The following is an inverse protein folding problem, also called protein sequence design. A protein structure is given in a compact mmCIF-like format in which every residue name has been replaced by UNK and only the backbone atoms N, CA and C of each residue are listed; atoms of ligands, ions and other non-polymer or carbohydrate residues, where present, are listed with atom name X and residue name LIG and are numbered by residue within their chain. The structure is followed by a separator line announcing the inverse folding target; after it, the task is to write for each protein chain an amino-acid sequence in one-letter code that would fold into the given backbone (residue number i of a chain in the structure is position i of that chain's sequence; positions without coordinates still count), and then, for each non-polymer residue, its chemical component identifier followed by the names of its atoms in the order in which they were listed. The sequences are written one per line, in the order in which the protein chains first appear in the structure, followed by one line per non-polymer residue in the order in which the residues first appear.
data_IF_291874409884
#
_entry.id   IF_291874409884
#
_cell.length_a   1.000
_cell.length_b   1.000
_cell.length_c   1.000
_cell.angle_alpha   90.00
_cell.angle_beta   90.00
_cell.angle_gamma   90.00
#
_symmetry.space_group_name_H-M   'P 1'
#
loop_
_entity.id
_entity.type
_entity.pdbx_description
1 polymer ?
#
# COMPACT_ATOMS: atom_id res chain seq x y z
N UNK A 1 -28.19 -12.93 16.33
CA UNK A 1 -27.72 -14.16 16.64
C UNK A 1 -27.25 -14.84 15.29
N UNK A 2 -27.08 -13.52 14.38
CA UNK A 2 -25.89 -13.46 13.18
C UNK A 2 -24.91 -12.80 14.13
N UNK A 3 -25.19 -12.13 15.02
CA UNK A 3 -24.27 -11.36 15.55
C UNK A 3 -22.54 -11.35 16.38
N UNK A 4 -22.43 -13.09 15.57
CA UNK A 4 -21.01 -13.85 15.37
C UNK A 4 -20.75 -13.63 13.80
N UNK A 5 -21.71 -13.68 12.73
CA UNK A 5 -21.41 -13.29 11.60
C UNK A 5 -20.93 -12.45 11.18
N UNK A 6 -20.31 -11.19 11.92
CA UNK A 6 -19.26 -10.07 11.81
C UNK A 6 -18.39 -9.94 12.76
N UNK A 7 -18.17 -10.85 13.74
CA UNK A 7 -16.69 -11.20 13.97
C UNK A 7 -15.77 -11.85 12.77
N UNK A 8 -16.65 -12.14 11.74
CA UNK A 8 -16.48 -12.70 10.46
C UNK A 8 -16.07 -11.89 9.10
N UNK A 9 -15.87 -10.78 8.46
CA UNK A 9 -15.11 -9.59 9.11
C UNK A 9 -13.45 -10.11 9.13
N UNK A 10 -13.36 -10.33 10.69
CA UNK A 10 -12.41 -10.53 11.77
C UNK A 10 -10.90 -10.08 11.05
N UNK A 11 -10.59 -10.34 10.16
CA UNK A 11 -9.19 -10.63 9.73
C UNK A 11 -9.05 -9.88 8.13
N UNK A 12 -10.00 -8.87 7.62
CA UNK A 12 -10.46 -9.05 6.86
C UNK A 12 -9.98 -8.87 4.94
N UNK A 13 -8.87 -7.56 5.50
CA UNK A 13 -8.04 -8.22 4.34
C UNK A 13 -6.24 -8.16 4.40
N UNK A 14 -6.04 -8.05 5.82
CA UNK A 14 -5.04 -8.64 6.44
C UNK A 14 -4.64 -10.37 6.28
N UNK A 15 -5.34 -10.81 6.46
CA UNK A 15 -4.74 -12.14 6.35
C UNK A 15 -4.61 -12.95 4.89
N UNK A 16 -5.94 -12.37 4.00
CA UNK A 16 -5.65 -12.90 2.77
C UNK A 16 -4.37 -12.20 2.01
N UNK A 17 -3.76 -10.88 3.19
CA UNK A 17 -2.85 -10.19 2.21
C UNK A 17 -1.76 -10.90 2.91
N UNK A 18 -1.05 -11.89 3.82
CA UNK A 18 -0.32 -12.07 4.77
C UNK A 18 -0.12 -13.36 3.88
N UNK A 19 -0.97 -14.28 3.98
CA UNK A 19 -0.86 -15.47 2.90
C UNK A 19 -0.64 -15.15 1.54
N UNK A 20 -0.82 -13.75 1.13
CA UNK A 20 -0.42 -13.70 -0.22
C UNK A 20 1.29 -13.47 -0.51
N UNK A 21 1.25 -12.61 0.29
CA UNK A 21 2.82 -11.82 0.53
C UNK A 21 4.04 -13.47 1.01
N UNK A 22 3.22 -14.56 1.90
CA UNK A 22 3.80 -15.67 2.45
C UNK A 22 4.04 -16.36 1.23
N UNK A 23 3.06 -16.35 0.45
CA UNK A 23 2.94 -17.53 -1.02
C UNK A 23 3.59 -17.32 -2.11
N UNK A 24 3.78 -15.53 -1.99
CA UNK A 24 4.02 -14.86 -3.68
C UNK A 24 6.12 -14.96 -2.87
N UNK A 25 6.71 -15.13 -1.72
CA UNK A 25 7.86 -14.98 -1.08
C UNK A 25 8.11 -16.45 -1.48
N UNK A 26 7.15 -17.41 -0.99
CA UNK A 26 7.32 -18.53 -1.07
C UNK A 26 7.72 -19.37 -2.40
N UNK A 27 6.91 -18.50 -3.60
CA UNK A 27 6.88 -19.24 -4.94
C UNK A 27 8.28 -18.67 -5.48
N UNK A 28 8.82 -17.27 -5.25
CA UNK A 28 9.89 -16.43 -5.68
C UNK A 28 10.99 -17.22 -5.61
N UNK A 29 11.40 -18.00 -4.15
CA UNK A 29 12.10 -18.85 -3.38
C UNK A 29 12.34 -20.06 -4.10
N UNK A 30 11.25 -20.52 -4.58
CA UNK A 30 11.17 -21.94 -4.98
C UNK A 30 11.93 -22.11 -6.46
N UNK A 31 11.66 -20.98 -7.40
CA UNK A 31 11.40 -20.92 -9.07
C UNK A 31 11.20 -19.17 -9.23
N UNK A 32 12.42 -18.78 -9.69
CA UNK A 32 12.42 -17.03 -9.86
C UNK A 32 11.86 -17.02 -11.04
N UNK A 33 12.26 -18.08 -12.07
CA UNK A 33 11.81 -17.76 -13.52
C UNK A 33 10.09 -17.87 -13.69
N UNK A 34 9.82 -19.46 -13.17
CA UNK A 34 8.49 -19.55 -13.34
C UNK A 34 7.32 -18.47 -12.56
N UNK A 35 7.79 -17.69 -11.48
CA UNK A 35 7.54 -16.63 -10.75
C UNK A 35 6.89 -15.44 -11.80
N UNK A 36 8.58 -14.60 -12.44
CA UNK A 36 8.45 -13.94 -13.42
C UNK A 36 7.65 -14.04 -14.43
N UNK A 37 7.91 -15.65 -15.33
CA UNK A 37 6.98 -15.87 -16.50
C UNK A 37 5.74 -15.40 -16.16
N UNK A 38 4.88 -16.13 -14.72
CA UNK A 38 3.31 -15.76 -14.79
C UNK A 38 2.99 -14.56 -14.59
N UNK A 39 4.30 -13.53 -13.43
CA UNK A 39 4.19 -12.05 -13.17
C UNK A 39 3.72 -11.16 -14.65
N UNK A 40 4.62 -11.64 -15.92
CA UNK A 40 4.59 -10.88 -17.37
C UNK A 40 4.45 -11.63 -18.16
N UNK A 41 3.53 -12.62 -17.92
CA UNK A 41 2.48 -12.99 -18.42
C UNK A 41 1.47 -12.22 -19.58
N UNK A 42 1.46 -12.61 -21.03
CA UNK A 42 0.57 -11.79 -21.68
C UNK A 42 -0.82 -12.30 -21.76
N UNK A 43 -2.26 -11.27 -20.81
CA UNK A 43 -3.15 -12.08 -20.84
C UNK A 43 -3.95 -12.30 -22.09
N UNK A 44 -3.54 -10.96 -23.03
CA UNK A 44 -4.39 -10.88 -24.48
C UNK A 44 -3.55 -10.94 -25.76
N UNK A 45 -2.37 -11.80 -25.53
CA UNK A 45 -1.23 -11.84 -26.58
C UNK A 45 -0.29 -10.26 -26.49
N UNK A 46 0.80 -11.25 -26.98
CA UNK A 46 2.27 -9.77 -26.89
C UNK A 46 1.40 -8.41 -28.02
N UNK A 47 1.36 -8.37 -29.04
CA UNK A 47 0.34 -7.53 -29.58
C UNK A 47 -0.86 -6.67 -28.97
N UNK A 48 -1.21 -6.80 -27.87
CA UNK A 48 -2.11 -6.01 -27.70
C UNK A 48 -1.73 -5.29 -26.24
N UNK A 49 -1.50 -3.91 -26.69
CA UNK A 49 -1.04 -3.12 -25.83
C UNK A 49 -2.53 -1.87 -25.80
N UNK A 50 -2.26 -1.85 -24.11
CA UNK A 50 -3.34 -0.52 -23.53
C UNK A 50 -2.74 0.50 -23.18
N UNK A 51 -2.63 1.74 -23.60
CA UNK A 51 -2.25 2.95 -23.00
C UNK A 51 -0.55 3.20 -23.59
N UNK A 52 -0.08 1.92 -24.65
CA UNK A 52 1.38 1.35 -24.92
C UNK A 52 2.23 0.81 -23.67
N UNK A 53 1.43 0.23 -23.05
CA UNK A 53 1.93 -0.42 -21.77
C UNK A 53 1.07 -2.22 -22.63
N UNK A 54 1.98 -3.07 -22.44
CA UNK A 54 1.88 -4.54 -22.33
C UNK A 54 1.29 -5.06 -21.31
N UNK A 55 0.09 -5.65 -21.81
CA UNK A 55 -0.82 -6.42 -20.48
C UNK A 55 -0.86 -7.38 -20.34
N UNK A 56 -0.14 -7.69 -19.43
CA UNK A 56 0.80 -8.64 -18.04
C UNK A 56 -0.26 -8.42 -16.88
N UNK A 57 0.09 -10.07 -16.22
CA UNK A 57 -0.66 -9.88 -15.18
C UNK A 57 0.17 -9.00 -14.19
N UNK A 58 1.34 -8.33 -13.93
CA UNK A 58 1.50 -7.27 -13.68
C UNK A 58 1.00 -6.05 -13.71
N UNK A 59 0.99 -5.79 -14.95
CA UNK A 59 -0.09 -4.36 -15.28
C UNK A 59 -1.34 -4.75 -14.70
N UNK A 60 -1.87 -5.51 -14.80
CA UNK A 60 -3.46 -6.09 -14.00
C UNK A 60 -3.72 -5.51 -12.87
N UNK A 61 -2.64 -5.94 -11.80
CA UNK A 61 -2.73 -5.95 -10.43
C UNK A 61 -2.34 -4.23 -9.90
N UNK A 62 -0.73 -4.01 -10.83
CA UNK A 62 -0.23 -2.65 -10.21
C UNK A 62 -1.15 -1.22 -10.78
N UNK A 63 -2.04 -1.77 -11.71
CA UNK A 63 -2.59 -0.40 -12.58
C UNK A 63 -4.21 -0.56 -12.13
N UNK A 64 -4.60 -1.20 -12.76
CA UNK A 64 -7.00 -1.39 -12.56
C UNK A 64 -6.66 -1.69 -11.06
N UNK A 65 -5.88 -3.16 -10.77
CA UNK A 65 -6.47 -3.03 -9.17
C UNK A 65 -5.85 -1.64 -8.22
N UNK A 66 -5.03 -0.92 -8.57
CA UNK A 66 -4.58 0.30 -7.77
C UNK A 66 -5.47 1.20 -8.21
N UNK A 67 -6.10 1.26 -9.46
CA UNK A 67 -7.28 2.39 -9.53
C UNK A 67 -8.35 1.78 -8.68
N UNK A 68 -9.10 0.96 -8.24
CA UNK A 68 -10.41 -0.04 -7.77
C UNK A 68 -9.80 0.97 -6.17
N UNK A 69 -8.37 0.41 -5.61
CA UNK A 69 -7.97 0.31 -4.54
C UNK A 69 -7.85 2.49 -4.16
N UNK A 70 -7.93 3.01 -4.62
CA UNK A 70 -7.31 4.39 -4.67
C UNK A 70 -8.96 5.26 -5.02
N UNK A 71 -9.38 4.31 -5.79
CA UNK A 71 -11.27 5.21 -5.78
C UNK A 71 -11.97 4.70 -4.69
N UNK A 72 -11.64 3.41 -3.79
CA UNK A 72 -12.50 3.47 -2.24
C UNK A 72 -11.69 4.28 -1.52
N UNK A 73 -10.14 4.44 -1.37
CA UNK A 73 -9.66 5.64 -0.47
C UNK A 73 -10.44 6.56 -0.55
N UNK A 74 -10.45 7.17 -1.94
CA UNK A 74 -10.93 8.59 -2.28
C UNK A 74 -12.55 9.08 -1.68
N UNK A 75 -13.35 7.93 -2.10
CA UNK A 75 -14.60 7.05 -1.56
C UNK A 75 -14.78 7.78 0.13
N UNK A 76 -14.07 6.66 0.80
CA UNK A 76 -13.98 6.96 2.35
C UNK A 76 -13.14 8.52 3.05
N UNK A 77 -12.20 9.33 2.17
CA UNK A 77 -11.74 10.07 3.00
C UNK A 77 -13.04 11.22 1.98
N UNK A 78 -13.59 11.41 1.21
CA UNK A 78 -14.95 11.94 1.18
C UNK A 78 -16.07 12.00 1.72
N UNK A 79 -16.22 10.75 2.36
CA UNK A 79 -17.10 10.34 3.32
C UNK A 79 -16.39 11.10 4.94
N UNK A 80 -15.57 10.99 5.12
CA UNK A 80 -14.39 11.38 6.35
C UNK A 80 -14.54 12.53 6.42
N UNK A 81 -14.77 13.84 5.62
CA UNK A 81 -14.89 15.01 5.40
C UNK A 81 -16.59 15.83 5.44
N UNK A 82 -17.27 14.89 5.28
CA UNK A 82 -18.98 15.50 5.47
C UNK A 82 -19.05 15.30 6.94
N UNK A 83 -20.75 16.00 7.00
CA UNK A 83 -21.20 16.58 8.25
C UNK A 83 -21.27 15.14 8.83
N UNK A 84 -20.54 14.83 9.80
CA UNK A 84 -20.89 13.68 10.93
C UNK A 84 -19.67 12.45 10.39
N UNK A 85 -18.73 12.84 9.95
CA UNK A 85 -17.54 12.02 9.51
C UNK A 85 -16.43 12.35 10.48
N UNK A 86 -15.10 11.93 10.24
CA UNK A 86 -14.64 11.52 10.98
C UNK A 86 -13.44 12.73 11.15
N UNK A 87 -13.43 13.56 10.13
CA UNK A 87 -12.58 14.49 9.54
C UNK A 87 -13.45 15.60 9.93
N UNK A 88 -14.63 16.01 10.46
CA UNK A 88 -15.61 17.00 10.41
C UNK A 88 -15.90 16.92 11.85
N UNK A 89 -15.94 18.43 12.67
CA UNK A 89 -15.67 19.56 11.84
C UNK A 89 -14.16 19.69 11.25
N UNK A 90 -13.73 20.53 10.90
CA UNK A 90 -12.11 20.40 10.46
C UNK A 90 -10.98 20.42 11.42
N UNK A 91 -11.49 20.96 12.79
CA UNK A 91 -10.72 21.66 13.85
C UNK A 91 -10.27 20.01 14.27
N UNK A 92 -10.83 19.26 13.83
CA UNK A 92 -10.86 17.34 14.88
C UNK A 92 -9.55 17.08 13.26
N UNK A 93 -9.66 17.38 12.20
CA UNK A 93 -9.13 16.47 11.03
C UNK A 93 -7.73 17.01 11.63
N UNK A 94 -7.55 18.13 12.00
CA UNK A 94 -6.16 18.69 12.48
C UNK A 94 -5.11 17.70 13.01
N UNK A 95 -5.22 17.69 14.11
CA UNK A 95 -4.40 16.38 14.87
C UNK A 95 -3.92 15.14 13.65
N UNK A 96 -4.97 14.41 13.19
CA UNK A 96 -4.24 13.65 11.76
C UNK A 96 -3.40 14.00 10.78
N UNK A 97 -4.11 15.62 10.94
CA UNK A 97 -3.30 15.85 9.50
C UNK A 97 -1.76 16.17 9.96
N UNK A 98 -1.53 16.74 10.88
CA UNK A 98 -0.93 17.17 11.35
C UNK A 98 0.63 15.69 11.88
N UNK A 99 -0.41 14.78 12.44
CA UNK A 99 0.31 13.14 12.52
C UNK A 99 1.21 12.62 11.33
N UNK A 100 -0.01 12.91 10.06
CA UNK A 100 0.41 12.35 8.73
C UNK A 100 1.72 13.16 7.94
N UNK A 101 1.04 14.42 8.03
CA UNK A 101 2.52 15.20 7.91
C UNK A 101 3.70 14.70 8.43
N UNK A 102 3.50 14.90 9.73
CA UNK A 102 5.22 14.33 10.35
C UNK A 102 5.56 12.57 9.80
N UNK A 103 4.51 12.12 9.88
CA UNK A 103 4.61 10.30 9.32
C UNK A 103 5.39 10.75 7.26
N UNK A 104 5.25 11.42 6.56
CA UNK A 104 6.08 11.69 5.97
C UNK A 104 6.95 12.29 5.43
N UNK A 105 6.86 13.51 6.37
CA UNK A 105 8.09 14.68 6.12
C UNK A 105 9.59 13.61 6.66
N UNK A 106 9.49 12.87 7.88
CA UNK A 106 10.47 12.83 8.63
C UNK A 106 11.12 11.73 7.76
N UNK A 107 10.29 10.16 7.09
CA UNK A 107 10.54 9.57 6.64
C UNK A 107 11.37 9.78 5.74
N UNK A 108 10.93 10.40 4.49
CA UNK A 108 10.80 11.45 3.39
C UNK A 108 12.40 12.18 3.71
N UNK A 109 12.59 12.61 4.93
CA UNK A 109 14.13 13.77 5.47
C UNK A 109 14.67 12.32 5.70
N UNK A 110 14.80 11.85 6.44
CA UNK A 110 15.68 10.52 6.56
C UNK A 110 16.07 10.05 5.36
N UNK A 111 15.72 9.62 4.45
CA UNK A 111 15.67 8.83 3.16
C UNK A 111 16.72 9.71 2.26
N UNK A 112 16.27 11.21 2.09
CA UNK A 112 17.22 11.88 1.68
C UNK A 112 18.41 12.02 1.84
N UNK A 113 18.72 12.32 3.36
CA UNK A 113 20.33 12.60 4.18
C UNK A 113 20.58 10.72 4.00
N UNK A 114 20.21 9.83 4.04
CA UNK A 114 21.07 8.56 3.88
C UNK A 114 21.07 8.02 2.42
N UNK A 115 20.62 9.01 1.45
CA UNK A 115 21.01 8.85 -0.31
C UNK A 115 22.05 9.92 -0.32
N UNK A 116 21.67 10.84 0.19
CA UNK A 116 23.22 11.74 -0.23
C UNK A 116 24.01 11.50 0.65
N UNK A 117 24.57 10.74 2.14
CA UNK A 117 25.70 10.07 2.62
C UNK A 117 26.06 8.67 2.18
N UNK A 118 25.25 8.19 0.92
CA UNK A 118 26.08 6.66 0.66
C UNK A 118 25.96 6.91 -0.85
N UNK A 119 25.56 7.83 -1.25
CA UNK A 119 25.43 8.06 -2.78
C UNK A 119 25.74 9.38 -3.16
N UNK A 120 25.44 10.85 -2.62
CA UNK A 120 26.04 12.28 -2.91
C UNK A 120 26.65 12.65 -3.75
N UNK A 121 28.05 11.51 -4.07
CA UNK A 121 29.22 11.75 -4.77
C UNK A 121 29.14 10.79 -6.11
N UNK A 122 28.44 9.99 -6.41
CA UNK A 122 27.85 9.04 -7.47
C UNK A 122 27.15 9.72 -8.13
N UNK A 123 27.40 8.79 -9.26
CA UNK A 123 26.26 9.46 -10.88
C UNK A 123 24.71 8.97 -10.15
N UNK A 124 24.69 7.92 -9.44
CA UNK A 124 23.69 7.11 -9.18
C UNK A 124 22.08 7.67 -8.36
N UNK A 125 23.21 9.54 -7.26
CA UNK A 125 22.42 10.16 -6.40
C UNK A 125 20.88 10.22 -7.07
N UNK A 126 20.86 10.43 -8.09
CA UNK A 126 19.09 10.93 -8.83
C UNK A 126 18.27 9.62 -9.19
N UNK A 127 18.96 8.28 -9.71
CA UNK A 127 18.26 7.17 -9.57
C UNK A 127 18.17 6.88 -8.29
N UNK A 128 18.64 7.13 -7.04
CA UNK A 128 17.82 6.47 -5.51
C UNK A 128 17.14 7.84 -4.98
N UNK A 129 17.09 8.88 -5.39
CA UNK A 129 16.30 10.24 -5.13
C UNK A 129 14.89 9.96 -5.66
N UNK A 130 14.58 9.22 -6.46
CA UNK A 130 13.55 8.96 -7.12
C UNK A 130 12.93 7.65 -6.46
N UNK A 131 13.25 7.07 -5.67
CA UNK A 131 12.83 6.45 -4.56
C UNK A 131 12.37 7.19 -3.02
N UNK A 132 12.25 8.42 -2.96
CA UNK A 132 11.90 9.00 -1.59
C UNK A 132 10.81 8.64 -0.93
N UNK A 133 9.39 8.00 -2.06
CA UNK A 133 8.03 7.85 -2.12
C UNK A 133 7.73 6.32 -1.24
N UNK A 134 8.83 5.63 -0.92
CA UNK A 134 9.12 3.78 -0.80
C UNK A 134 9.10 4.57 0.89
N UNK A 135 9.71 4.84 1.57
CA UNK A 135 9.13 5.11 3.03
C UNK A 135 8.35 5.87 3.67
N UNK A 136 7.42 6.13 3.03
CA UNK A 136 6.28 7.23 3.50
C UNK A 136 5.11 6.09 2.87
N UNK A 137 5.21 5.13 2.43
CA UNK A 137 3.90 4.55 2.29
C UNK A 137 3.33 3.60 3.02
N UNK A 138 2.48 3.71 3.47
CA UNK A 138 1.83 2.71 4.87
C UNK A 138 0.78 2.16 4.28
N UNK A 139 1.24 0.60 4.55
CA UNK A 139 0.24 -0.36 4.13
C UNK A 139 -0.71 -0.33 5.69
N UNK A 140 -2.33 -0.09 5.41
CA UNK A 140 -3.42 0.25 6.26
C UNK A 140 -3.80 -1.06 7.19
N UNK A 141 -3.76 -2.03 5.89
CA UNK A 141 -4.38 -3.31 6.30
C UNK A 141 -3.12 -3.88 7.26
N UNK A 142 -1.84 -3.63 7.01
CA UNK A 142 -0.84 -4.52 7.92
C UNK A 142 -0.85 -3.69 9.45
N UNK A 143 -0.96 -1.99 9.28
CA UNK A 143 -0.92 -1.35 10.43
C UNK A 143 -1.89 -1.66 11.37
N UNK A 144 -3.40 -1.81 10.88
CA UNK A 144 -4.52 -2.01 11.69
C UNK A 144 -4.45 -3.51 12.63
N UNK A 145 -3.52 -4.56 11.62
CA UNK A 145 -3.69 -5.87 11.97
C UNK A 145 -2.91 -6.02 13.22
N UNK A 146 -1.79 -5.41 12.78
CA UNK A 146 -0.61 -5.01 14.04
C UNK A 146 -0.68 -4.31 15.55
N UNK A 147 -1.47 -3.35 15.13
CA UNK A 147 -2.40 -2.59 15.96
C UNK A 147 -3.23 -3.62 17.45
N UNK A 148 -4.26 -4.02 16.31
CA UNK A 148 -5.02 -4.70 16.90
C UNK A 148 -4.72 -5.92 17.56
N UNK A 149 -3.52 -7.01 17.36
CA UNK A 149 -2.57 -7.90 18.10
C UNK A 149 -1.71 -6.95 19.29
N UNK A 150 -1.35 -5.92 18.96
CA UNK A 150 -0.55 -5.15 20.35
C UNK A 150 -1.55 -4.43 21.06
N UNK A 151 -2.99 -3.87 21.01
CA UNK A 151 -3.81 -2.98 21.68
C UNK A 151 -4.61 -4.03 22.09
N UNK A 152 -5.44 -5.39 21.92
CA UNK A 152 -6.23 -6.07 22.16
C UNK A 152 -7.44 -5.22 21.79
N UNK A 153 -8.74 -5.96 21.62
CA UNK A 153 -9.80 -5.69 21.25
C UNK A 153 -10.93 -5.14 21.37
N UNK A 154 -10.01 -4.74 23.14
CA UNK A 154 -11.11 -3.60 23.95
C UNK A 154 -10.31 -2.21 23.74
N UNK A 155 -9.72 -1.70 22.52
CA UNK A 155 -8.63 -0.05 22.77
C UNK A 155 -9.95 0.21 21.95
N UNK A 156 -10.73 1.77 22.01
CA UNK A 156 -11.07 2.37 21.15
C UNK A 156 -10.34 2.74 19.76
#
# INVERSE_FOLDING_TARGET
MIRAHHISILQQFSIPLIIGVIAGLVFANIDIHAYEEMVDYHIFGENTKIFGKAVTVHFLVNEIFMVFFFGIATKEITESVLPGGALNPMRKAINPLMGTLGGVVGPAGLFFLLAWIFYGGSSDFGLVANGWGIPTATDIALAWLVARIIFGTGHP
#
